data_IF_256586241933
#
_entry.id   IF_256586241933
#
_cell.length_a   1.000
_cell.length_b   1.000
_cell.length_c   1.000
_cell.angle_alpha   90.00
_cell.angle_beta   90.00
_cell.angle_gamma   90.00
#
_symmetry.space_group_name_H-M   'P 1'
#
loop_
_entity.id
_entity.type
_entity.pdbx_description
1 polymer ?
#
# COMPACT_ATOMS: atom_id res chain seq x y z
N UNK A 1 7.09 -5.40 10.67
CA UNK A 1 7.13 -7.06 10.70
C UNK A 1 5.62 -7.55 10.84
N UNK A 2 5.10 -7.21 8.82
CA UNK A 2 4.08 -7.82 8.61
C UNK A 2 3.51 -8.95 7.71
N UNK A 3 5.32 -9.45 7.33
CA UNK A 3 5.72 -10.25 6.58
C UNK A 3 5.04 -11.49 6.58
N UNK A 4 4.75 -12.26 7.77
CA UNK A 4 4.07 -13.21 7.71
C UNK A 4 2.35 -13.73 7.63
N UNK A 5 1.92 -14.62 6.51
CA UNK A 5 1.12 -15.13 6.56
C UNK A 5 -0.64 -14.79 7.14
N UNK A 6 -0.69 -13.42 7.69
CA UNK A 6 -2.24 -12.86 8.07
C UNK A 6 -2.94 -12.73 6.85
N UNK A 7 -3.74 -14.06 7.08
CA UNK A 7 -5.56 -13.58 5.88
C UNK A 7 -5.92 -12.89 6.89
N UNK A 8 -6.44 -11.33 6.56
CA UNK A 8 -7.12 -10.56 6.87
C UNK A 8 -8.37 -10.08 6.00
N UNK A 9 -8.58 -10.88 5.59
CA UNK A 9 -9.39 -10.75 4.02
C UNK A 9 -11.14 -11.11 4.21
N UNK A 10 -11.10 -11.65 5.24
CA UNK A 10 -12.36 -11.75 5.60
C UNK A 10 -12.68 -10.66 7.17
N UNK A 11 -11.54 -10.29 8.15
CA UNK A 11 -12.48 -9.34 9.27
C UNK A 11 -11.60 -8.16 8.91
N UNK A 12 -11.23 -7.39 7.95
CA UNK A 12 -10.95 -6.34 7.96
C UNK A 12 -11.36 -5.82 6.26
N UNK A 13 -11.73 -4.29 6.36
CA UNK A 13 -11.60 -3.78 5.27
C UNK A 13 -11.07 -1.90 5.57
N UNK A 14 -10.69 -1.95 6.46
CA UNK A 14 -9.96 -1.22 7.15
C UNK A 14 -8.42 -1.47 7.56
N UNK A 15 -7.46 -0.94 7.13
CA UNK A 15 -6.20 -0.45 6.95
C UNK A 15 -5.35 0.97 7.69
N UNK A 16 -4.94 0.97 8.94
CA UNK A 16 -4.24 1.97 9.18
C UNK A 16 -3.05 1.66 9.48
N UNK A 17 -2.28 2.70 8.97
CA UNK A 17 -0.54 2.98 9.47
C UNK A 17 -0.45 3.97 9.80
N UNK A 18 0.51 3.39 11.33
CA UNK A 18 0.27 3.71 12.36
C UNK A 18 2.15 4.85 12.28
N UNK A 19 2.89 4.24 11.25
CA UNK A 19 4.48 4.29 11.07
C UNK A 19 4.95 4.68 9.76
N UNK A 20 5.28 5.82 9.26
CA UNK A 20 5.69 5.70 7.62
C UNK A 20 7.27 5.95 7.76
N UNK A 21 7.16 4.38 7.13
CA UNK A 21 8.80 3.94 6.90
C UNK A 21 9.12 4.28 5.38
N UNK A 22 10.15 4.76 5.23
CA UNK A 22 10.71 5.60 3.18
C UNK A 22 10.68 4.49 2.39
N UNK A 23 10.07 3.31 2.72
CA UNK A 23 10.35 2.09 1.71
C UNK A 23 8.63 1.42 1.31
N UNK A 24 8.21 2.03 0.01
CA UNK A 24 7.43 2.05 -0.74
C UNK A 24 6.71 0.61 -1.45
N UNK A 25 7.93 -0.24 -1.35
CA UNK A 25 7.59 -1.25 -1.75
C UNK A 25 7.24 -2.57 -0.64
N UNK A 26 7.42 -2.25 0.85
CA UNK A 26 6.69 -2.75 1.85
C UNK A 26 5.47 -2.24 1.52
N UNK A 27 4.73 -1.16 1.52
CA UNK A 27 3.39 -0.58 1.91
C UNK A 27 2.73 -1.59 0.62
N UNK A 28 3.06 -1.09 -0.54
CA UNK A 28 2.21 -2.12 -1.85
C UNK A 28 2.09 -3.22 -1.26
N UNK A 29 3.29 -4.08 -0.51
CA UNK A 29 3.10 -5.52 -0.59
C UNK A 29 1.79 -5.64 0.48
N UNK A 30 1.70 -4.86 1.18
CA UNK A 30 0.55 -4.47 2.72
C UNK A 30 -0.77 -4.08 1.73
N UNK A 31 -0.78 -3.25 1.30
CA UNK A 31 -2.12 -2.89 0.33
C UNK A 31 -2.37 -3.78 -0.58
N UNK A 32 -1.38 -4.83 -1.26
CA UNK A 32 -1.76 -6.09 -2.23
C UNK A 32 -2.40 -6.74 -1.56
N UNK A 33 -1.99 -7.41 -0.25
CA UNK A 33 -2.63 -8.37 1.41
C UNK A 33 -3.86 -8.37 1.43
N UNK A 34 -4.80 -6.77 1.32
CA UNK A 34 -6.22 -6.26 1.59
C UNK A 34 -6.67 -5.17 0.82
N UNK A 35 -5.89 -4.88 -0.10
CA UNK A 35 -6.70 -3.88 -0.85
C UNK A 35 -7.44 -4.64 -1.68
N UNK A 36 -8.34 -3.88 -2.64
CA UNK A 36 -9.58 -3.93 -3.28
C UNK A 36 -9.47 -5.24 -4.40
N UNK A 37 -8.44 -5.63 -4.79
CA UNK A 37 -8.03 -6.72 -5.68
C UNK A 37 -8.05 -8.25 -4.84
N UNK A 38 -7.72 -7.97 -3.44
CA UNK A 38 -7.78 -9.21 -2.91
C UNK A 38 -9.27 -9.47 -1.78
N UNK A 39 -9.92 -8.46 -2.25
CA UNK A 39 -11.30 -8.69 -1.16
C UNK A 39 -12.42 -9.21 -2.33
N UNK A 40 -12.14 -8.07 -3.74
CA UNK A 40 -12.88 -9.13 -4.63
C UNK A 40 -12.20 -10.63 -4.71
N UNK A 41 -11.37 -10.89 -4.96
CA UNK A 41 -10.79 -12.18 -4.99
C UNK A 41 -11.52 -13.10 -3.97
N UNK A 42 -11.55 -12.55 -2.58
CA UNK A 42 -12.49 -13.37 -1.51
C UNK A 42 -13.72 -13.19 -1.70
N UNK A 43 -14.41 -12.70 -2.58
CA UNK A 43 -15.49 -12.56 -2.85
C UNK A 43 -16.39 -11.16 -1.94
N UNK A 44 -15.80 -10.60 -1.54
CA UNK A 44 -16.20 -9.66 -0.84
C UNK A 44 -16.34 -7.85 -1.23
N UNK A 45 -17.49 -7.94 -1.54
CA UNK A 45 -17.66 -6.56 -2.40
C UNK A 45 -18.13 -5.52 -1.04
N UNK A 46 -16.67 -5.36 -0.79
CA UNK A 46 -16.56 -4.04 0.26
C UNK A 46 -15.94 -2.71 -0.01
N UNK A 47 -15.97 -1.46 0.27
CA UNK A 47 -14.61 -0.61 0.15
C UNK A 47 -13.81 -0.56 0.77
N UNK A 48 -12.31 -0.93 0.60
CA UNK A 48 -11.16 -0.57 1.48
C UNK A 48 -10.40 0.68 1.97
N UNK A 49 -10.59 1.13 2.91
CA UNK A 49 -10.12 2.66 3.34
C UNK A 49 -9.01 1.91 4.13
N UNK A 50 -7.90 3.26 3.59
CA UNK A 50 -6.45 3.13 3.69
C UNK A 50 -5.89 4.95 4.46
N UNK A 51 -5.84 4.47 5.67
CA UNK A 51 -5.54 5.40 6.42
C UNK A 51 -4.67 5.48 6.85
N UNK A 52 -3.77 7.10 7.12
CA UNK A 52 -2.09 7.34 7.23
C UNK A 52 -2.59 7.91 8.35
N UNK A 53 -1.58 7.62 9.33
CA UNK A 53 -1.87 8.40 10.76
C UNK A 53 -0.13 9.34 10.79
N UNK A 54 -0.73 10.74 10.78
CA UNK A 54 0.52 11.50 10.50
C UNK A 54 0.51 12.73 11.66
N UNK A 55 1.78 12.48 12.54
CA UNK A 55 1.84 13.28 13.27
C UNK A 55 2.09 15.33 12.56
N UNK A 56 1.78 15.62 12.87
CA UNK A 56 1.64 17.14 12.73
C UNK A 56 3.77 17.46 13.10
N UNK A 57 3.78 18.23 12.16
CA UNK A 57 5.25 18.89 12.10
C UNK A 57 6.72 17.82 12.75
N UNK A 58 6.13 16.81 12.22
CA UNK A 58 7.24 15.33 12.37
C UNK A 58 7.59 14.92 10.45
N UNK A 59 8.71 14.26 10.14
CA UNK A 59 9.22 13.76 9.65
C UNK A 59 8.36 12.47 8.69
N UNK A 60 7.44 12.31 9.57
CA UNK A 60 6.15 11.07 8.69
C UNK A 60 5.56 12.21 7.06
N UNK A 61 5.18 13.49 7.65
CA UNK A 61 5.07 14.13 6.59
C UNK A 61 6.50 14.44 5.47
N UNK A 62 6.93 14.47 5.43
CA UNK A 62 8.42 14.75 4.59
C UNK A 62 8.28 13.07 4.12
N UNK A 63 8.22 12.30 4.50
CA UNK A 63 8.22 10.53 4.45
C UNK A 63 6.90 10.53 2.98
N UNK A 64 5.70 10.83 3.75
CA UNK A 64 4.57 11.01 2.56
C UNK A 64 4.87 11.79 1.49
N UNK A 65 5.18 13.25 1.50
CA UNK A 65 5.21 13.69 -0.16
C UNK A 65 6.75 12.49 -1.00
N UNK A 66 7.34 11.97 -0.08
CA UNK A 66 8.21 11.78 -1.32
C UNK A 66 8.00 10.23 -1.22
N UNK A 67 6.90 9.53 -0.75
CA UNK A 67 6.23 8.50 -1.04
C UNK A 67 5.65 8.48 -2.59
N UNK A 68 4.39 9.82 -2.50
CA UNK A 68 3.93 10.56 -3.54
C UNK A 68 5.05 10.24 -4.63
N UNK A 69 6.57 11.05 -4.55
CA UNK A 69 7.19 11.31 -6.24
C UNK A 69 7.75 10.25 -6.24
N UNK A 70 8.32 9.21 -4.82
CA UNK A 70 8.79 8.19 -5.53
C UNK A 70 7.54 6.79 -6.04
N UNK A 71 6.37 7.02 -5.66
CA UNK A 71 5.33 5.98 -6.29
C UNK A 71 5.03 6.09 -7.81
N UNK A 72 5.16 7.73 -8.28
CA UNK A 72 5.41 8.01 -10.00
C UNK A 72 6.29 7.37 -10.98
N UNK A 73 7.62 7.21 -9.98
CA UNK A 73 8.97 6.88 -10.79
C UNK A 73 8.73 5.36 -10.51
N UNK A 74 8.26 4.35 -9.60
CA UNK A 74 8.12 3.24 -9.45
C UNK A 74 7.69 2.44 -10.40
N UNK A 75 5.94 3.48 -10.78
CA UNK A 75 4.80 2.73 -11.58
C UNK A 75 5.29 3.20 -12.97
N UNK A 76 6.17 4.12 -13.33
CA UNK A 76 6.99 4.74 -14.77
C UNK A 76 7.80 3.50 -15.07
N UNK A 77 8.59 2.85 -14.11
CA UNK A 77 9.23 1.68 -14.06
C UNK A 77 8.63 0.55 -14.13
N UNK A 78 7.71 0.15 -13.64
CA UNK A 78 6.73 -0.78 -13.73
C UNK A 78 5.57 -0.98 -15.27
N UNK A 79 5.23 -0.10 -15.76
CA UNK A 79 4.79 0.25 -16.87
C UNK A 79 6.11 -0.17 -18.27
N UNK A 80 7.05 0.28 -18.31
CA UNK A 80 8.12 0.23 -19.10
C UNK A 80 8.77 -1.13 -19.10
N UNK A 81 8.41 -1.61 -17.73
CA UNK A 81 8.53 -3.16 -18.00
C UNK A 81 8.05 -4.30 -18.30
N UNK A 82 6.57 -3.97 -18.00
CA UNK A 82 5.49 -4.39 -18.69
C UNK A 82 4.94 -4.22 -20.35
N UNK A 83 5.79 -3.56 -21.08
CA UNK A 83 5.86 -3.03 -21.94
C UNK A 83 7.03 -3.60 -23.05
N UNK A 84 8.05 -4.01 -21.92
CA UNK A 84 9.45 -4.56 -22.61
C UNK A 84 8.88 -6.29 -22.96
N UNK A 85 7.77 -6.75 -22.26
CA UNK A 85 7.98 -7.68 -22.05
C UNK A 85 7.00 -8.43 -22.59
N UNK A 86 6.48 -8.01 -23.68
CA UNK A 86 5.72 -8.13 -24.82
C UNK A 86 6.33 -8.50 -26.05
#
# INVERSE_FOLDING_TARGET
SAGHGLNLQDGGNILVFFGHWWDLEQRQQIIERIGPVRQAQAGHDRPVYVYDLVADGTIDELVLRRHETKADVQELLLAAMKEASC
#
